data_IF_391767767115
#
_entry.id   IF_391767767115
#
_cell.length_a   1.000
_cell.length_b   1.000
_cell.length_c   1.000
_cell.angle_alpha   90.00
_cell.angle_beta   90.00
_cell.angle_gamma   90.00
#
_symmetry.space_group_name_H-M   'P 1'
#
loop_
_entity.id
_entity.type
_entity.pdbx_description
1 polymer ?
#
# COMPACT_ATOMS: atom_id res chain seq x y z
N UNK A 1 83.14 5.78 -36.00
CA UNK A 1 81.59 5.21 -36.58
C UNK A 1 81.36 4.98 -34.76
N UNK A 2 79.95 6.07 -34.30
CA UNK A 2 79.46 5.66 -32.83
C UNK A 2 78.12 5.53 -33.37
N UNK A 3 78.08 4.34 -33.17
CA UNK A 3 76.08 4.15 -32.99
C UNK A 3 74.93 4.41 -31.79
N UNK A 4 74.59 5.54 -32.24
CA UNK A 4 73.36 5.98 -31.21
C UNK A 4 72.39 4.90 -31.53
N UNK A 5 71.60 4.07 -29.73
CA UNK A 5 71.04 3.43 -29.78
C UNK A 5 69.39 4.31 -29.46
N UNK A 6 68.48 4.92 -30.19
CA UNK A 6 67.34 5.16 -29.79
C UNK A 6 66.47 4.54 -28.84
N UNK A 7 66.73 4.50 -27.40
CA UNK A 7 65.42 3.59 -26.75
C UNK A 7 64.13 4.46 -26.28
N UNK A 8 62.79 3.79 -27.45
CA UNK A 8 61.66 4.29 -27.27
C UNK A 8 61.02 3.78 -25.95
N UNK A 9 61.02 4.63 -25.03
CA UNK A 9 60.44 4.41 -24.07
C UNK A 9 58.44 4.60 -23.93
N UNK A 10 57.92 3.47 -24.20
CA UNK A 10 56.65 3.75 -23.94
C UNK A 10 55.79 3.94 -22.56
N UNK A 11 54.74 5.09 -22.56
CA UNK A 11 54.28 5.16 -21.49
C UNK A 11 52.59 4.81 -21.60
N UNK A 12 52.53 3.78 -21.01
CA UNK A 12 51.11 2.91 -20.87
C UNK A 12 50.06 3.87 -19.71
N UNK A 13 49.48 4.54 -20.43
CA UNK A 13 48.35 5.51 -19.59
C UNK A 13 47.30 4.15 -19.36
N UNK A 14 46.98 3.98 -18.06
CA UNK A 14 46.33 3.32 -17.42
C UNK A 14 44.75 4.25 -17.02
N UNK A 15 44.32 3.74 -18.17
CA UNK A 15 42.58 4.33 -17.58
C UNK A 15 42.54 4.10 -16.50
N UNK A 16 42.52 4.08 -15.37
CA UNK A 16 41.32 3.69 -14.52
C UNK A 16 39.76 4.49 -14.51
N UNK A 17 39.36 2.79 -14.86
CA UNK A 17 37.97 3.32 -15.10
C UNK A 17 37.45 2.61 -13.46
N UNK A 18 37.39 3.76 -12.22
CA UNK A 18 36.23 3.64 -11.45
C UNK A 18 34.56 3.35 -12.09
N UNK A 19 34.20 2.19 -11.77
CA UNK A 19 33.30 1.33 -11.86
C UNK A 19 32.49 2.35 -10.90
N UNK A 20 31.52 3.49 -10.66
CA UNK A 20 31.11 3.54 -9.56
C UNK A 20 30.15 2.03 -9.31
N UNK A 21 30.05 1.35 -8.59
CA UNK A 21 28.66 0.69 -7.86
C UNK A 21 27.75 1.23 -7.58
N UNK A 22 26.69 1.21 -8.64
CA UNK A 22 25.67 1.80 -8.28
C UNK A 22 25.43 1.42 -6.54
N UNK A 23 24.71 1.15 -5.58
CA UNK A 23 24.32 0.57 -4.59
C UNK A 23 22.98 -0.26 -5.28
N UNK A 24 23.10 -1.46 -5.22
CA UNK A 24 21.85 -2.22 -5.81
C UNK A 24 21.32 -1.93 -4.51
N UNK A 25 19.96 -1.00 -4.36
CA UNK A 25 18.65 -0.86 -3.36
C UNK A 25 18.26 -2.62 -2.84
N UNK A 26 18.72 -2.73 -1.90
CA UNK A 26 18.18 -4.25 -1.68
C UNK A 26 16.89 -4.31 -1.62
N UNK A 27 16.45 -5.04 -2.77
CA UNK A 27 15.01 -5.44 -3.09
C UNK A 27 14.61 -6.56 -1.69
N UNK A 28 13.76 -6.35 -1.32
CA UNK A 28 13.54 -7.36 0.04
C UNK A 28 12.75 -8.92 -0.77
N UNK A 29 12.76 -9.74 -0.18
CA UNK A 29 12.25 -10.91 -0.86
C UNK A 29 10.56 -10.59 -0.98
N UNK A 30 10.27 -10.05 -2.43
CA UNK A 30 8.85 -9.81 -2.30
C UNK A 30 8.79 -10.06 -3.93
N UNK A 31 7.62 -9.87 -3.95
CA UNK A 31 7.01 -10.45 -6.05
C UNK A 31 7.78 -9.50 -6.80
N UNK A 32 8.45 -9.70 -7.88
CA UNK A 32 8.62 -8.02 -8.67
C UNK A 32 7.56 -8.04 -9.40
N UNK A 33 7.75 -6.37 -9.63
CA UNK A 33 6.97 -5.31 -10.26
C UNK A 33 6.72 -5.80 -11.17
N UNK A 34 4.80 -6.01 -11.68
CA UNK A 34 4.54 -6.67 -13.14
C UNK A 34 4.34 -8.18 -13.37
N UNK A 35 4.40 -8.48 -11.59
CA UNK A 35 3.53 -10.22 -11.34
C UNK A 35 2.61 -9.68 -11.63
N UNK A 36 1.71 -11.02 -12.24
CA UNK A 36 0.58 -11.17 -12.65
C UNK A 36 -0.09 -11.63 -11.32
N UNK A 37 -1.45 -11.76 -11.34
CA UNK A 37 -2.29 -12.76 -10.50
C UNK A 37 -2.21 -14.17 -10.78
N UNK A 38 -2.07 -14.72 -12.04
CA UNK A 38 -1.99 -15.86 -12.80
C UNK A 38 -0.49 -16.20 -11.79
N UNK A 39 0.91 -15.75 -12.36
CA UNK A 39 1.72 -15.90 -12.05
C UNK A 39 1.76 -16.02 -9.92
N UNK A 40 1.30 -15.05 -9.36
CA UNK A 40 1.24 -15.06 -8.01
C UNK A 40 0.50 -16.40 -7.87
N UNK A 41 -0.69 -16.72 -8.50
CA UNK A 41 -1.69 -18.30 -8.08
C UNK A 41 -0.13 -19.23 -8.49
N UNK A 42 0.36 -19.60 -9.31
CA UNK A 42 1.60 -20.52 -9.78
C UNK A 42 2.87 -20.61 -8.47
N UNK A 43 2.68 -19.61 -7.84
CA UNK A 43 3.89 -19.75 -6.81
C UNK A 43 3.88 -19.69 -5.67
N UNK A 44 2.64 -20.06 -5.31
CA UNK A 44 2.05 -20.71 -3.82
C UNK A 44 0.52 -20.85 -3.85
N UNK A 45 0.13 -21.79 -2.60
CA UNK A 45 -1.60 -21.99 -3.18
C UNK A 45 -1.59 -20.25 -2.20
N UNK A 46 -2.90 -19.90 -2.96
CA UNK A 46 -3.49 -18.63 -2.58
C UNK A 46 -5.07 -19.00 -1.98
N UNK A 47 -5.58 -18.44 -1.13
CA UNK A 47 -7.06 -18.40 -0.36
C UNK A 47 -7.33 -17.65 -1.44
N UNK A 48 -7.64 -17.43 -2.92
CA UNK A 48 -8.26 -16.36 -3.95
C UNK A 48 -10.10 -16.52 -3.29
N UNK A 49 -10.26 -15.35 -3.34
CA UNK A 49 -11.76 -15.01 -2.59
C UNK A 49 -12.44 -14.23 -3.86
N UNK A 50 -13.68 -14.02 -4.22
CA UNK A 50 -14.08 -13.09 -4.68
C UNK A 50 -15.44 -12.51 -4.34
N UNK A 51 -15.73 -10.97 -4.59
CA UNK A 51 -16.30 -10.53 -3.69
C UNK A 51 -17.72 -11.09 -3.35
N UNK A 52 -18.69 -11.40 -4.08
CA UNK A 52 -19.89 -12.47 -4.52
C UNK A 52 -19.37 -13.52 -3.12
N UNK A 53 -18.06 -14.18 -3.48
CA UNK A 53 -17.58 -15.26 -2.61
C UNK A 53 -17.99 -14.15 -0.60
N UNK A 54 -17.11 -13.19 -0.75
CA UNK A 54 -17.84 -12.71 0.75
C UNK A 54 -18.46 -12.16 0.66
N UNK A 55 -19.58 -11.75 -0.16
CA UNK A 55 -20.72 -11.15 0.09
C UNK A 55 -21.95 -12.69 0.85
N UNK A 56 -21.47 -13.95 -0.10
CA UNK A 56 -22.12 -15.36 0.54
C UNK A 56 -22.01 -15.92 1.59
N UNK A 57 -20.76 -15.71 2.39
CA UNK A 57 -20.05 -15.86 3.62
C UNK A 57 -20.62 -14.87 4.67
N UNK A 58 -21.39 -13.89 4.17
CA UNK A 58 -21.80 -12.66 5.16
C UNK A 58 -23.43 -12.92 4.87
N UNK A 59 -24.02 -14.16 4.64
CA UNK A 59 -25.66 -14.04 4.24
C UNK A 59 -26.32 -14.44 5.64
N UNK A 60 -27.25 -14.16 6.16
CA UNK A 60 -27.91 -14.19 7.82
C UNK A 60 -26.88 -13.94 8.98
N UNK A 61 -26.20 -12.90 8.58
CA UNK A 61 -25.19 -12.44 9.68
C UNK A 61 -25.68 -11.06 9.78
N UNK A 62 -26.01 -10.57 11.10
CA UNK A 62 -26.49 -9.02 11.40
C UNK A 62 -25.49 -8.28 10.92
N UNK A 63 -25.74 -7.03 11.02
CA UNK A 63 -25.07 -6.18 10.69
C UNK A 63 -23.34 -6.32 11.28
N UNK A 64 -22.68 -5.12 11.16
CA UNK A 64 -21.55 -5.60 11.96
C UNK A 64 -20.55 -4.19 11.54
N UNK A 65 -19.46 -4.10 12.40
CA UNK A 65 -18.32 -3.23 11.84
C UNK A 65 -17.27 -3.68 11.08
N UNK A 66 -16.84 -3.19 10.27
CA UNK A 66 -15.91 -3.41 9.11
C UNK A 66 -14.91 -2.26 8.54
N UNK A 67 -13.78 -2.96 8.44
CA UNK A 67 -12.55 -1.48 8.56
C UNK A 67 -11.91 -2.00 6.97
N UNK A 68 -11.72 -0.91 6.38
CA UNK A 68 -10.52 -0.74 5.56
C UNK A 68 -9.47 0.18 5.60
N UNK A 69 -8.35 -0.52 5.09
CA UNK A 69 -7.38 0.67 4.85
C UNK A 69 -7.78 1.74 3.51
N UNK A 70 -6.93 2.43 3.50
CA UNK A 70 -6.71 3.89 2.37
C UNK A 70 -5.88 3.56 0.74
N UNK A 71 -4.48 3.35 1.42
CA UNK A 71 -3.48 3.13 0.19
C UNK A 71 -3.34 2.14 -0.61
N UNK A 72 -3.36 2.05 -1.57
CA UNK A 72 -2.92 0.89 -1.94
C UNK A 72 -4.52 -0.26 -2.20
N UNK A 73 -5.40 0.28 -1.17
CA UNK A 73 -6.93 -0.71 -0.38
C UNK A 73 -7.82 -0.38 -1.44
N UNK A 74 -8.42 0.90 -1.21
CA UNK A 74 -9.52 1.96 -1.93
C UNK A 74 -9.24 2.44 -2.80
N UNK A 75 -7.91 3.24 -2.51
CA UNK A 75 -7.80 4.13 -3.28
C UNK A 75 -6.02 3.55 -4.14
N UNK A 76 -5.74 4.06 -5.29
CA UNK A 76 -4.49 4.04 -6.09
C UNK A 76 -3.98 5.10 -5.79
N UNK A 77 -3.60 5.32 -4.72
CA UNK A 77 -2.92 6.59 -3.78
C UNK A 77 -1.39 7.58 -4.59
N UNK A 78 -0.47 6.09 -5.06
CA UNK A 78 0.90 6.11 -5.91
C UNK A 78 1.16 7.94 -6.46
N UNK A 79 0.49 8.31 -7.32
CA UNK A 79 0.98 9.42 -7.74
C UNK A 79 0.87 10.74 -6.54
N UNK A 80 0.15 10.60 -5.12
CA UNK A 80 0.29 11.99 -4.88
C UNK A 80 1.79 11.66 -4.06
N UNK A 81 1.99 10.09 -3.22
CA UNK A 81 3.40 9.36 -3.07
C UNK A 81 4.53 10.02 -4.02
N UNK A 82 4.11 9.08 -4.61
CA UNK A 82 5.07 9.44 -5.72
C UNK A 82 5.91 10.81 -6.17
N UNK A 83 5.04 12.06 -6.17
CA UNK A 83 5.26 13.26 -5.84
C UNK A 83 5.91 13.89 -4.48
N UNK A 84 5.27 13.38 -3.88
CA UNK A 84 6.39 13.89 -2.43
C UNK A 84 7.53 13.04 -2.03
N UNK A 85 7.75 11.54 -3.04
CA UNK A 85 9.31 11.39 -2.92
C UNK A 85 10.24 12.39 -3.72
N UNK A 86 9.44 12.66 -4.90
CA UNK A 86 10.57 13.36 -6.14
C UNK A 86 10.84 14.96 -4.90
N UNK A 87 9.94 15.28 -4.26
CA UNK A 87 9.74 16.79 -3.69
C UNK A 87 10.69 16.64 -2.72
N UNK A 88 10.68 15.86 -1.68
CA UNK A 88 10.98 15.70 -0.69
C UNK A 88 12.39 14.50 -0.26
N UNK A 89 12.58 13.18 -1.09
CA UNK A 89 13.36 12.80 -0.65
C UNK A 89 13.64 11.27 -1.83
N UNK A 90 14.20 11.84 -2.95
CA UNK A 90 14.02 11.22 -4.21
C UNK A 90 14.51 9.35 -4.44
N UNK A 91 15.46 9.38 -3.23
CA UNK A 91 16.36 8.65 -3.58
C UNK A 91 16.21 7.44 -2.15
N UNK A 92 14.81 7.53 -1.32
CA UNK A 92 14.66 6.86 -0.25
C UNK A 92 12.87 7.14 -0.30
N UNK A 93 12.53 6.42 1.21
CA UNK A 93 11.31 6.55 1.73
C UNK A 93 11.26 7.78 3.26
N UNK A 94 12.36 8.64 3.80
CA UNK A 94 12.71 8.96 4.39
C UNK A 94 11.30 10.84 4.03
N UNK A 95 10.74 11.13 3.20
CA UNK A 95 9.61 11.60 2.70
C UNK A 95 8.46 11.39 3.89
N UNK A 96 8.17 10.29 4.13
CA UNK A 96 7.18 9.57 4.96
C UNK A 96 6.98 10.20 6.32
N UNK A 97 8.27 10.28 6.71
CA UNK A 97 8.71 11.13 7.84
C UNK A 97 8.38 12.64 8.22
N UNK A 98 8.47 13.27 6.65
CA UNK A 98 8.31 14.62 6.86
C UNK A 98 6.76 15.73 6.70
N UNK A 99 6.65 15.83 8.05
CA UNK A 99 5.34 16.73 8.43
C UNK A 99 4.58 17.33 7.33
N UNK A 100 5.85 18.39 6.53
CA UNK A 100 5.10 18.93 5.15
C UNK A 100 4.78 17.76 4.13
N UNK A 101 5.58 16.86 4.39
CA UNK A 101 4.80 15.84 3.13
C UNK A 101 3.23 15.56 3.34
N UNK A 102 2.84 15.20 4.90
CA UNK A 102 1.51 14.68 5.32
C UNK A 102 0.62 15.67 5.19
N UNK A 103 1.27 17.19 5.33
CA UNK A 103 0.43 18.26 5.00
C UNK A 103 -0.49 18.60 3.77
N UNK A 104 0.38 18.74 2.27
CA UNK A 104 0.68 18.52 0.99
C UNK A 104 -0.11 16.90 0.59
N UNK A 105 0.20 15.93 1.25
CA UNK A 105 -0.44 14.56 1.04
C UNK A 105 -2.15 14.68 1.40
N UNK A 106 -2.33 15.07 2.77
CA UNK A 106 -3.78 15.10 3.29
C UNK A 106 -4.99 16.07 2.89
N UNK A 107 -3.79 17.17 2.35
CA UNK A 107 -5.09 18.41 1.99
C UNK A 107 -5.09 18.35 0.22
N UNK A 108 -4.03 18.29 -0.13
CA UNK A 108 -3.79 18.52 -1.65
C UNK A 108 -3.71 17.71 -3.01
N UNK A 109 -3.04 16.88 -2.44
CA UNK A 109 -2.73 15.37 -3.39
C UNK A 109 -3.41 14.60 -3.71
N UNK A 110 -3.94 14.18 -2.88
CA UNK A 110 -5.32 13.43 -2.41
C UNK A 110 -6.16 13.08 -4.08
N UNK A 111 -6.46 14.78 -4.28
CA UNK A 111 -7.00 14.63 -5.79
C UNK A 111 -6.10 14.35 -6.70
N UNK A 112 -4.80 13.26 -7.01
CA UNK A 112 -4.55 12.90 -7.79
C UNK A 112 -4.77 11.29 -7.57
N UNK A 113 -5.01 10.63 -6.35
CA UNK A 113 -5.56 9.36 -6.06
C UNK A 113 -6.82 8.94 -6.90
N UNK A 114 -7.03 7.35 -7.21
CA UNK A 114 -8.18 6.63 -8.13
C UNK A 114 -8.70 6.16 -7.14
N UNK A 115 -9.90 5.97 -7.02
CA UNK A 115 -10.20 5.47 -6.19
C UNK A 115 -10.71 3.88 -7.23
N UNK A 116 -10.69 2.94 -6.38
CA UNK A 116 -10.30 1.24 -6.99
C UNK A 116 -11.43 0.98 -7.06
N UNK A 117 -11.94 0.12 -7.92
CA UNK A 117 -13.51 -0.40 -8.79
C UNK A 117 -13.19 -1.55 -7.51
N UNK A 118 -12.65 -2.42 -6.69
CA UNK A 118 -12.75 -3.45 -5.86
C UNK A 118 -13.19 -2.77 -4.22
N UNK A 119 -12.61 -1.11 -4.11
CA UNK A 119 -12.91 -0.35 -2.99
C UNK A 119 -14.65 0.01 -2.96
N UNK A 120 -14.55 0.14 -4.40
CA UNK A 120 -16.02 0.61 -4.21
C UNK A 120 -17.19 -0.28 -4.05
N UNK A 121 -16.94 -1.34 -5.05
CA UNK A 121 -17.50 -2.69 -4.73
C UNK A 121 -18.03 -3.18 -3.26
N UNK A 122 -16.86 -3.56 -2.56
CA UNK A 122 -16.74 -4.12 -1.31
C UNK A 122 -17.17 -2.79 -0.33
N UNK A 123 -17.50 -1.55 -0.33
CA UNK A 123 -17.65 -0.64 0.45
C UNK A 123 -19.51 -0.93 0.41
N UNK A 124 -19.68 -0.74 -0.81
CA UNK A 124 -21.03 -0.76 -1.56
C UNK A 124 -21.70 -1.91 -1.02
N UNK A 125 -21.07 -3.28 -1.21
CA UNK A 125 -21.37 -4.27 -0.29
C UNK A 125 -21.80 -4.30 0.91
N UNK A 126 -21.08 -3.72 1.96
CA UNK A 126 -21.20 -3.97 3.49
C UNK A 126 -22.52 -2.75 3.53
N UNK A 127 -22.24 -1.51 3.00
CA UNK A 127 -23.44 -0.44 3.03
C UNK A 127 -24.89 -1.27 2.56
N UNK A 128 -24.18 -1.86 1.76
CA UNK A 128 -26.07 -2.68 1.33
C UNK A 128 -26.49 -3.20 2.33
N UNK A 129 -25.60 -4.03 2.94
CA UNK A 129 -25.82 -5.01 4.62
C UNK A 129 -26.44 -4.49 5.98
N UNK A 130 -25.92 -2.99 5.60
CA UNK A 130 -26.28 -1.89 6.90
C UNK A 130 -25.10 -2.57 7.50
N UNK A 131 -23.96 -2.87 7.41
CA UNK A 131 -22.56 -2.88 8.28
C UNK A 131 -22.33 -1.47 8.19
N UNK A 132 -21.37 -0.91 9.28
CA UNK A 132 -21.18 0.42 9.95
C UNK A 132 -19.20 0.33 9.14
N UNK A 133 -19.01 1.07 7.90
CA UNK A 133 -17.75 1.05 7.43
C UNK A 133 -16.74 2.31 8.34
N UNK A 134 -15.23 1.88 8.42
CA UNK A 134 -14.93 2.59 8.85
C UNK A 134 -13.31 2.99 8.04
N UNK A 135 -12.42 3.65 7.96
CA UNK A 135 -11.66 3.88 7.03
C UNK A 135 -10.14 4.13 7.73
N UNK A 136 -9.27 3.43 8.15
CA UNK A 136 -7.93 3.59 9.12
C UNK A 136 -7.02 3.46 8.23
N UNK A 137 -6.22 4.49 8.15
CA UNK A 137 -5.00 4.66 7.29
C UNK A 137 -3.61 4.87 8.31
N UNK A 138 -2.56 4.49 7.74
CA UNK A 138 -1.19 4.44 8.66
C UNK A 138 -0.97 6.00 8.39
N UNK A 139 -1.11 7.04 7.53
CA UNK A 139 -0.76 8.07 7.26
C UNK A 139 -1.04 8.62 8.87
N UNK A 140 0.37 10.01 9.17
CA UNK A 140 0.36 10.92 9.76
C UNK A 140 -1.17 11.93 10.28
N UNK A 141 -1.56 11.51 11.00
CA UNK A 141 -2.24 13.10 11.16
C UNK A 141 -2.05 14.75 10.99
N UNK A 142 -3.34 15.01 10.20
CA UNK A 142 -2.61 16.43 10.19
C UNK A 142 -3.68 17.61 10.61
N UNK A 143 -3.18 19.22 10.89
CA UNK A 143 -4.07 19.90 11.56
C UNK A 143 -5.87 19.76 10.62
N UNK A 144 -5.86 20.01 9.00
CA UNK A 144 -6.96 19.35 8.39
C UNK A 144 -6.71 18.63 7.36
N UNK A 145 -7.65 18.36 6.91
CA UNK A 145 -7.87 17.12 5.56
C UNK A 145 -8.72 17.01 4.75
N UNK A 146 -8.49 16.50 3.66
CA UNK A 146 -9.57 16.65 2.75
C UNK A 146 -9.94 15.36 2.75
N UNK A 147 -9.55 13.92 2.87
CA UNK A 147 -9.44 12.41 3.16
C UNK A 147 -10.42 12.37 3.09
N UNK A 148 -11.17 12.62 4.02
CA UNK A 148 -12.33 11.70 4.43
C UNK A 148 -13.48 12.38 3.43
N UNK A 149 -13.13 13.64 2.86
CA UNK A 149 -14.56 13.80 1.75
C UNK A 149 -14.05 13.30 0.47
N UNK A 150 -12.29 13.30 0.47
CA UNK A 150 -12.18 12.07 -1.16
C UNK A 150 -12.40 10.99 -1.34
N UNK A 151 -12.29 10.15 0.17
CA UNK A 151 -12.99 8.96 0.32
C UNK A 151 -14.35 8.45 0.38
N UNK A 152 -15.14 9.33 0.73
CA UNK A 152 -16.67 9.67 0.58
C UNK A 152 -17.29 10.05 -0.92
N UNK A 153 -16.34 11.12 -1.61
CA UNK A 153 -16.63 10.84 -3.00
C UNK A 153 -17.07 9.89 -3.71
N UNK A 154 -15.08 9.44 -3.46
CA UNK A 154 -14.24 8.65 -4.47
C UNK A 154 -14.96 6.83 -4.36
N UNK A 155 -15.92 6.48 -3.43
CA UNK A 155 -16.53 5.60 -3.42
C UNK A 155 -17.79 5.86 -3.27
N UNK A 156 -18.41 7.11 -3.62
CA UNK A 156 -19.86 7.12 -3.40
C UNK A 156 -20.58 6.53 -2.28
N UNK A 157 -19.79 7.08 -1.22
CA UNK A 157 -20.45 6.43 0.13
C UNK A 157 -21.85 7.91 0.87
N UNK A 158 -22.67 7.51 0.61
CA UNK A 158 -23.76 8.38 1.37
C UNK A 158 -23.04 9.12 2.35
N UNK A 159 -23.58 10.37 2.91
CA UNK A 159 -23.33 11.17 3.80
C UNK A 159 -23.25 10.58 4.75
N UNK A 160 -24.48 10.25 5.11
CA UNK A 160 -25.36 10.05 6.68
C UNK A 160 -24.11 8.35 7.11
N UNK A 161 -23.65 7.82 5.88
CA UNK A 161 -23.22 6.49 6.70
C UNK A 161 -21.76 6.91 6.79
N UNK A 162 -20.98 8.29 6.12
CA UNK A 162 -19.78 7.82 6.12
C UNK A 162 -19.15 8.25 7.08
N UNK A 163 -18.01 7.56 7.72
CA UNK A 163 -17.53 7.99 9.13
C UNK A 163 -15.67 8.63 9.02
N UNK A 164 -16.21 9.45 9.59
CA UNK A 164 -14.62 10.62 9.58
C UNK A 164 -13.33 9.29 9.63
N UNK A 165 -12.45 9.60 8.80
CA UNK A 165 -11.16 8.63 8.65
C UNK A 165 -10.50 9.06 10.03
N UNK A 166 -10.01 7.65 9.87
CA UNK A 166 -8.66 7.69 11.20
C UNK A 166 -7.22 7.21 10.97
N UNK A 167 -7.03 8.75 11.59
CA UNK A 167 -5.04 8.78 10.87
C UNK A 167 -4.81 7.89 12.29
N UNK A 168 -4.08 6.33 12.18
CA UNK A 168 -3.53 5.44 13.12
C UNK A 168 -2.07 6.17 12.99
N UNK A 169 -1.42 6.46 12.06
CA UNK A 169 -0.03 7.38 12.07
C UNK A 169 1.03 6.15 12.12
N UNK A 170 1.90 6.00 11.97
CA UNK A 170 2.98 5.11 12.30
C UNK A 170 3.55 5.18 13.56
N UNK A 171 3.68 4.03 14.16
CA UNK A 171 4.33 4.11 15.42
C UNK A 171 5.62 3.32 15.63
N UNK A 172 6.58 3.38 16.23
CA UNK A 172 7.83 2.64 16.62
C UNK A 172 7.05 1.42 17.06
N UNK A 173 7.22 0.03 16.69
CA UNK A 173 7.76 -0.76 16.74
C UNK A 173 5.90 -1.64 16.84
N UNK A 174 5.24 -0.81 17.04
CA UNK A 174 3.62 -1.27 16.80
C UNK A 174 2.83 -1.02 15.91
N UNK A 175 1.60 -1.77 15.37
CA UNK A 175 0.61 -1.91 14.66
C UNK A 175 -0.11 -0.83 15.16
N UNK A 176 -0.10 0.77 14.92
CA UNK A 176 -1.25 1.47 15.51
C UNK A 176 -2.74 1.43 15.01
N UNK A 177 -2.91 0.64 14.17
CA UNK A 177 -4.51 0.25 13.52
C UNK A 177 -4.90 -0.80 14.63
N UNK A 178 -3.84 -1.54 15.01
CA UNK A 178 -4.59 -2.55 16.31
C UNK A 178 -5.68 -1.74 17.70
N UNK A 179 -5.31 -1.20 17.78
CA UNK A 179 -6.42 -0.24 18.94
C UNK A 179 -7.09 0.26 18.57
N UNK A 180 -7.38 0.96 17.15
CA UNK A 180 -8.75 1.53 16.55
C UNK A 180 -9.34 0.33 16.15
N UNK A 181 -8.92 -1.00 15.44
CA UNK A 181 -9.73 -1.75 14.74
C UNK A 181 -10.44 -2.19 16.32
N UNK A 182 -9.84 -2.78 17.64
CA UNK A 182 -10.18 -3.57 18.43
C UNK A 182 -11.10 -2.27 19.28
N UNK A 183 -11.24 -0.90 19.16
CA UNK A 183 -11.94 0.08 19.91
C UNK A 183 -13.31 0.20 19.34
N UNK A 184 -13.30 -0.05 17.58
CA UNK A 184 -14.85 0.08 17.02
C UNK A 184 -15.13 -1.44 16.83
N UNK A 185 -14.43 -2.53 17.12
CA UNK A 185 -15.21 -3.50 17.64
C UNK A 185 -15.28 -4.09 16.09
N UNK A 186 -13.73 -3.87 15.35
CA UNK A 186 -14.19 -4.63 13.98
C UNK A 186 -13.55 -6.06 13.80
N UNK A 187 -14.61 -6.31 12.84
CA UNK A 187 -14.94 -8.40 12.50
C UNK A 187 -14.06 -8.52 11.34
N UNK A 188 -14.17 -7.49 10.22
CA UNK A 188 -13.53 -7.74 8.89
C UNK A 188 -12.69 -6.46 8.97
N UNK A 189 -11.10 -6.83 8.58
CA UNK A 189 -10.39 -5.75 8.17
C UNK A 189 -9.65 -5.90 6.56
N UNK A 190 -9.93 -5.11 5.22
CA UNK A 190 -9.40 -5.40 4.16
C UNK A 190 -8.44 -4.25 4.26
N UNK A 191 -7.02 -4.80 3.64
CA UNK A 191 -5.95 -4.16 3.32
C UNK A 191 -5.09 -4.90 2.37
N UNK A 192 -3.66 -3.94 2.25
CA UNK A 192 -2.86 -4.31 0.84
C UNK A 192 -1.56 -4.36 1.61
N UNK A 193 -1.14 -4.31 2.82
CA UNK A 193 0.07 -4.65 3.56
C UNK A 193 0.25 -5.34 4.16
N UNK A 194 1.27 -6.50 4.60
CA UNK A 194 1.46 -7.48 5.59
C UNK A 194 0.75 -6.65 7.14
N UNK A 195 1.23 -5.31 7.37
CA UNK A 195 0.71 -5.36 8.64
C UNK A 195 -0.40 -5.08 9.06
N UNK A 196 -1.31 -5.01 7.90
CA UNK A 196 -3.10 -4.95 7.65
C UNK A 196 -3.43 -6.30 8.18
N UNK A 197 -3.14 -7.30 7.46
CA UNK A 197 -3.12 -8.49 8.23
C UNK A 197 -2.86 -9.01 9.24
N UNK A 198 -1.43 -8.54 9.64
CA UNK A 198 -1.22 -8.71 11.35
C UNK A 198 -1.89 -8.22 11.86
N UNK A 199 -2.22 -6.97 11.76
CA UNK A 199 -2.81 -6.64 12.78
C UNK A 199 -4.36 -6.99 13.13
N UNK A 200 -5.25 -7.62 11.69
CA UNK A 200 -6.25 -8.48 11.68
C UNK A 200 -6.40 -9.64 12.67
N UNK A 201 -5.35 -10.45 12.26
CA UNK A 201 -4.94 -11.46 12.81
C UNK A 201 -4.39 -11.89 14.59
N UNK A 202 -3.73 -10.15 14.71
CA UNK A 202 -3.51 -10.03 16.41
C UNK A 202 -4.59 -10.19 16.90
N UNK A 203 -6.07 -9.29 16.63
CA UNK A 203 -7.03 -9.65 17.40
C UNK A 203 -8.30 -10.25 16.83
N UNK A 204 -8.02 -11.97 16.10
CA UNK A 204 -8.39 -12.82 15.58
C UNK A 204 -9.75 -12.69 14.70
N UNK A 205 -9.78 -10.86 14.20
CA UNK A 205 -10.57 -10.94 13.08
C UNK A 205 -9.98 -11.38 11.70
N UNK A 206 -10.89 -11.40 10.94
CA UNK A 206 -10.59 -11.76 9.51
C UNK A 206 -10.17 -10.58 8.84
N UNK A 207 -9.29 -11.03 8.28
CA UNK A 207 -8.07 -10.49 7.42
C UNK A 207 -7.97 -10.28 5.97
N UNK A 208 -8.89 -9.60 5.32
CA UNK A 208 -8.68 -10.06 4.07
C UNK A 208 -8.07 -8.97 3.06
N UNK A 209 -7.14 -9.88 2.46
CA UNK A 209 -6.10 -8.92 1.10
C UNK A 209 -6.70 -8.10 0.31
N UNK A 210 -6.26 -7.20 -0.09
CA UNK A 210 -6.90 -6.17 -0.94
C UNK A 210 -5.17 -6.42 -2.05
N UNK A 211 -5.87 -6.57 -3.39
CA UNK A 211 -4.13 -6.67 -4.27
C UNK A 211 -3.63 -5.15 -4.57
N UNK A 212 -2.20 -5.10 -4.28
CA UNK A 212 -1.21 -3.90 -4.51
C UNK A 212 -0.91 -3.92 -5.99
N UNK A 213 -1.47 -2.77 -6.72
CA UNK A 213 -1.10 -2.55 -7.93
C UNK A 213 0.16 -2.93 -8.67
N UNK A 214 0.71 -3.42 -9.45
CA UNK A 214 2.10 -3.58 -10.07
C UNK A 214 3.33 -2.41 -9.67
N UNK A 215 2.47 -1.52 -10.48
CA UNK A 215 3.02 0.51 -10.56
C UNK A 215 2.46 1.16 -9.38
N UNK A 216 2.29 0.48 -8.13
CA UNK A 216 2.51 1.43 -7.02
C UNK A 216 4.09 1.57 -6.60
N UNK A 217 4.19 3.32 -6.10
CA UNK A 217 5.17 3.71 -5.57
C UNK A 217 5.66 3.33 -4.66
N UNK A 218 5.11 2.60 -3.84
CA UNK A 218 5.43 2.15 -2.50
C UNK A 218 5.71 0.23 -2.93
N UNK A 219 7.08 0.34 -3.20
CA UNK A 219 7.45 -0.81 -3.50
C UNK A 219 8.76 -1.30 -2.07
N UNK A 220 8.51 -2.26 -1.73
CA UNK A 220 8.05 -3.70 -2.67
C UNK A 220 6.60 -4.28 -2.12
N UNK A 221 6.33 -5.14 -3.37
CA UNK A 221 4.92 -5.19 -2.96
C UNK A 221 4.69 -6.75 -2.78
N UNK A 222 4.00 -6.45 -1.67
CA UNK A 222 3.34 -7.44 -0.48
C UNK A 222 3.32 -8.47 -1.03
N UNK A 223 3.63 -9.92 -0.73
CA UNK A 223 3.58 -10.86 -0.77
C UNK A 223 2.02 -11.62 -0.34
N UNK A 224 0.91 -11.89 -1.18
CA UNK A 224 -0.07 -12.13 -1.32
C UNK A 224 -0.37 -13.73 -0.70
N UNK A 225 -0.83 -13.81 0.10
CA UNK A 225 -1.45 -15.24 0.60
C UNK A 225 -0.66 -15.61 1.70
N UNK A 226 1.00 -14.63 2.20
CA UNK A 226 2.24 -15.03 2.85
C UNK A 226 1.15 -15.45 4.39
N UNK A 227 0.03 -15.36 5.14
CA UNK A 227 -0.36 -15.48 6.23
C UNK A 227 -1.97 -16.52 5.98
N UNK A 228 -1.82 -17.13 4.93
CA UNK A 228 -3.07 -17.64 4.95
C UNK A 228 -4.38 -17.25 4.47
N UNK A 229 -4.26 -15.43 4.52
CA UNK A 229 -5.55 -14.78 4.60
C UNK A 229 -6.35 -14.86 3.06
N UNK A 230 -7.27 -14.43 3.13
CA UNK A 230 -8.59 -14.67 1.99
C UNK A 230 -7.45 -13.34 0.99
N UNK A 231 -7.56 -13.27 -0.36
CA UNK A 231 -7.24 -12.62 -1.23
C UNK A 231 -7.69 -12.36 -2.60
N UNK A 232 -8.58 -10.95 -2.51
CA UNK A 232 -9.32 -10.46 -3.43
C UNK A 232 -8.83 -10.88 -4.89
N UNK A 233 -9.20 -11.76 -5.44
CA UNK A 233 -8.88 -11.72 -7.24
C UNK A 233 -9.46 -10.20 -7.58
N UNK A 234 -8.49 -10.16 -8.56
CA UNK A 234 -8.46 -8.90 -9.15
C UNK A 234 -8.53 -7.83 -8.43
N UNK A 235 -8.03 -7.28 -7.67
CA UNK A 235 -7.92 -6.61 -6.76
C UNK A 235 -6.94 -5.31 -7.10
N UNK A 236 -6.01 -5.20 -7.86
CA UNK A 236 -5.34 -4.09 -8.28
C UNK A 236 -5.75 -3.07 -8.70
N UNK A 237 -6.96 -3.19 -8.96
CA UNK A 237 -7.44 -1.53 -9.35
C UNK A 237 -9.03 -1.55 -9.47
#
# INVERSE_FOLDING_TARGET
>A
MKKITLTLSAVALALSFTATSQAKIPMPETVSPGVTVVELAQQQPIHWVSIEQIKQSLEGKAPMAVGFDIDDTVLFSSPGFYRGQLEFSPNDFSYLKNPQFWEKMNNEWDKFSMPKKVGIDLVKMHLDRGDTVYFITGRTETKTETVTKYVQEGLKIPADKMQPVIFAGEGEGKNNKVSWMRDHKLTIYYGDADADIAAAHELGIRGVRILRAANSSYQPLPKAGRFGEEVVINSEY
#
